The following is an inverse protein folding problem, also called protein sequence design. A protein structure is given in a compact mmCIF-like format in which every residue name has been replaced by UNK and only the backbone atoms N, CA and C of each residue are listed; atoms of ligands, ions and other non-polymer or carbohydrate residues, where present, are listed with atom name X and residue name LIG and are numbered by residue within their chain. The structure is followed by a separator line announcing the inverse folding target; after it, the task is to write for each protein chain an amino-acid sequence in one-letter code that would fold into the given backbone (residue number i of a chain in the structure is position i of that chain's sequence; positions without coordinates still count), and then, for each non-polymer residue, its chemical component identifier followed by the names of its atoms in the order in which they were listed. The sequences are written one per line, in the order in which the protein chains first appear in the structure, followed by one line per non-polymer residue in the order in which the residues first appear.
data_IF_372558003420
#
_entry.id   IF_372558003420
#
_cell.length_a   1.000
_cell.length_b   1.000
_cell.length_c   1.000
_cell.angle_alpha   90.00
_cell.angle_beta   90.00
_cell.angle_gamma   90.00
#
_symmetry.space_group_name_H-M   'P 1'
#
loop_
_entity.id
_entity.type
_entity.pdbx_description
1 polymer ?
#
# COMPACT_ATOMS: atom_id res chain seq x y z
N UNK A 1 16.51 18.63 -5.34
CA UNK A 1 15.21 19.15 -5.02
C UNK A 1 14.81 19.01 -3.24
N UNK A 2 14.46 19.94 -2.34
CA UNK A 2 13.72 19.87 -1.07
C UNK A 2 13.18 18.68 -1.36
N UNK A 3 13.72 17.73 -0.25
CA UNK A 3 12.13 16.64 0.37
C UNK A 3 10.98 17.45 0.88
N UNK A 4 10.13 16.61 0.57
CA UNK A 4 8.88 17.51 1.48
C UNK A 4 9.28 16.82 3.09
N UNK A 5 9.66 17.16 3.80
CA UNK A 5 9.59 16.84 5.59
C UNK A 5 8.44 16.04 5.86
N UNK A 6 8.31 15.00 5.94
CA UNK A 6 7.03 14.40 5.96
C UNK A 6 7.24 13.88 7.47
N UNK A 7 6.40 13.74 8.40
CA UNK A 7 6.01 13.44 9.82
C UNK A 7 5.75 11.91 9.13
N UNK A 8 5.00 11.20 8.33
CA UNK A 8 4.61 9.93 8.14
C UNK A 8 4.60 9.42 6.11
N UNK A 9 4.72 8.36 5.64
CA UNK A 9 4.76 7.94 4.60
C UNK A 9 3.04 8.57 3.93
N UNK A 10 3.39 8.85 2.85
CA UNK A 10 1.45 9.29 2.14
C UNK A 10 1.14 7.83 1.69
N UNK A 11 1.65 6.62 1.35
CA UNK A 11 1.30 5.27 0.83
C UNK A 11 2.22 4.30 1.25
N UNK A 12 2.00 3.17 1.86
CA UNK A 12 2.80 1.57 2.01
C UNK A 12 1.95 0.97 1.11
N UNK A 13 3.45 0.50 0.58
CA UNK A 13 2.86 -1.29 -0.62
C UNK A 13 3.96 -2.25 0.42
N UNK A 14 2.94 -3.39 -0.03
CA UNK A 14 3.25 -4.32 0.33
C UNK A 14 3.53 -5.42 -0.70
N UNK A 15 4.13 -5.96 -1.19
CA UNK A 15 4.72 -6.49 -2.90
C UNK A 15 4.96 -7.88 -2.25
N UNK A 16 4.46 -8.64 -3.02
CA UNK A 16 4.63 -10.19 -3.24
C UNK A 16 5.35 -10.33 -4.36
N UNK A 17 5.78 -11.90 -3.93
CA UNK A 17 6.79 -12.36 -5.32
C UNK A 17 6.05 -12.57 -6.33
N UNK A 18 4.29 -12.52 -6.12
CA UNK A 18 3.63 -12.79 -7.56
C UNK A 18 3.44 -11.94 -8.03
N UNK A 19 3.63 -10.02 -7.86
CA UNK A 19 3.12 -9.00 -8.43
C UNK A 19 1.82 -8.64 -7.82
N UNK A 20 1.34 -9.55 -6.76
CA UNK A 20 0.17 -9.01 -5.89
C UNK A 20 0.66 -8.57 -4.56
N UNK A 21 -0.41 -7.65 -3.90
CA UNK A 21 -0.25 -7.46 -2.42
C UNK A 21 -1.39 -6.45 -1.76
N UNK A 22 -0.59 -5.11 -1.50
CA UNK A 22 -1.99 -4.56 -1.05
C UNK A 22 -0.97 -2.80 -1.30
N UNK A 23 -1.85 -1.80 -1.20
CA UNK A 23 -1.43 -0.72 -1.01
C UNK A 23 -2.19 0.84 0.20
N UNK A 24 -1.57 0.89 0.98
CA UNK A 24 -2.33 1.58 2.21
C UNK A 24 -1.97 3.30 1.85
N UNK A 25 -2.98 3.89 1.43
CA UNK A 25 -2.70 5.77 1.94
C UNK A 25 -2.69 6.34 3.07
N UNK A 26 -2.19 7.37 3.34
CA UNK A 26 -2.40 7.87 4.35
C UNK A 26 -2.35 9.44 3.84
N UNK A 27 -3.35 10.46 4.26
CA UNK A 27 -3.44 11.62 3.89
C UNK A 27 -3.09 12.57 5.40
N UNK A 28 -3.30 11.88 6.33
CA UNK A 28 -2.68 12.58 7.49
C UNK A 28 -1.95 12.15 8.50
N UNK A 29 -0.81 12.86 9.17
CA UNK A 29 -0.75 11.78 10.65
C UNK A 29 -1.07 10.97 11.28
N UNK A 30 -2.60 11.62 11.48
CA UNK A 30 -3.72 11.19 12.37
C UNK A 30 -4.02 9.27 11.76
N UNK A 31 -4.11 9.60 10.13
CA UNK A 31 -4.44 8.49 10.01
C UNK A 31 -3.36 7.16 9.97
N UNK A 32 -2.15 7.34 9.87
CA UNK A 32 -0.87 6.89 9.90
C UNK A 32 -0.74 6.28 11.44
N UNK A 33 -0.80 7.32 12.03
CA UNK A 33 -0.56 7.05 13.99
C UNK A 33 -1.81 6.17 14.04
N UNK A 34 -2.87 6.55 13.73
CA UNK A 34 -4.16 5.29 14.87
C UNK A 34 -3.91 3.99 13.75
N UNK A 35 -3.80 3.71 12.25
CA UNK A 35 -2.79 2.58 11.94
C UNK A 35 -2.11 1.58 12.45
N UNK A 36 -0.87 2.72 12.68
CA UNK A 36 0.40 1.68 13.65
C UNK A 36 0.08 1.63 15.25
N UNK A 37 -0.90 2.75 15.33
CA UNK A 37 -1.11 1.85 17.34
C UNK A 37 -2.52 0.87 17.28
N UNK A 38 -2.97 0.74 15.99
CA UNK A 38 -3.81 -0.28 15.82
C UNK A 38 -3.49 -1.94 16.18
N UNK A 39 -2.27 -1.72 15.57
CA UNK A 39 -1.69 -3.27 16.24
C UNK A 39 -0.57 -3.40 17.11
N UNK A 40 0.11 -1.73 17.29
CA UNK A 40 1.06 -1.90 18.32
C UNK A 40 1.06 -1.56 20.08
N UNK A 41 -0.27 -0.42 19.80
CA UNK A 41 -0.82 -0.55 21.05
C UNK A 41 -0.82 -1.29 22.36
N UNK A 42 -1.55 -2.52 22.08
CA UNK A 42 -2.06 -3.28 22.70
C UNK A 42 -0.58 -3.96 23.02
N UNK A 43 0.66 -3.93 22.36
CA UNK A 43 1.85 -4.73 22.68
C UNK A 43 2.86 -4.03 23.81
N UNK A 44 2.68 -2.82 23.37
CA UNK A 44 3.52 -1.62 24.45
C UNK A 44 2.88 -1.67 25.74
N UNK A 45 1.73 -1.95 25.67
CA UNK A 45 0.74 -1.54 26.81
C UNK A 45 1.22 -3.09 27.60
N UNK A 46 1.11 -4.00 27.40
CA UNK A 46 1.25 -5.31 28.00
C UNK A 46 3.58 -5.55 27.93
N UNK A 47 3.50 -4.79 27.35
CA UNK A 47 5.37 -4.38 28.03
C UNK A 47 5.55 -3.20 29.08
N UNK A 48 4.68 -2.46 29.24
CA UNK A 48 4.18 -1.76 29.98
C UNK A 48 4.07 -2.05 31.23
N UNK A 49 2.76 -2.88 31.39
CA UNK A 49 2.09 -3.59 32.69
C UNK A 49 3.30 -4.68 33.21
N UNK A 50 4.40 -5.68 32.06
CA UNK A 50 5.10 -6.67 32.55
C UNK A 50 6.10 -5.62 33.53
N UNK A 51 6.65 -4.43 32.84
CA UNK A 51 7.55 -4.11 33.36
C UNK A 51 7.41 -3.19 35.48
N UNK A 52 6.16 -2.66 35.17
CA UNK A 52 5.48 -2.09 36.34
C UNK A 52 5.33 -3.19 37.55
N UNK A 53 5.06 -4.35 36.43
CA UNK A 53 5.10 -5.60 38.30
C UNK A 53 6.77 -6.13 37.99
N UNK A 54 7.46 -5.87 37.72
CA UNK A 54 8.67 -6.46 38.09
C UNK A 54 9.91 -5.80 38.84
N UNK A 55 9.24 -4.21 39.03
CA UNK A 55 9.78 -3.19 39.06
C UNK A 55 11.32 -3.17 38.10
N UNK A 56 11.02 -3.51 36.83
CA UNK A 56 12.76 -3.60 36.07
C UNK A 56 11.67 -2.94 34.69
N UNK A 57 12.47 -1.79 34.19
CA UNK A 57 12.41 -0.99 32.79
C UNK A 57 12.69 -2.39 31.70
N UNK A 58 11.99 -2.53 30.63
CA UNK A 58 12.23 -3.78 29.80
C UNK A 58 13.28 -3.22 29.02
N UNK A 59 13.89 -3.56 29.11
CA UNK A 59 15.82 -2.95 28.17
C UNK A 59 15.33 -3.64 26.91
N UNK A 60 14.62 -3.52 26.22
CA UNK A 60 14.66 -3.53 24.74
C UNK A 60 12.83 -3.50 23.99
N UNK A 61 12.27 -2.36 25.05
CA UNK A 61 10.73 -2.27 23.70
C UNK A 61 10.68 -2.10 23.23
N UNK A 62 11.53 -1.35 22.19
CA UNK A 62 11.45 -0.58 20.72
C UNK A 62 11.65 -2.11 19.65
N UNK A 63 12.95 -2.78 20.17
CA UNK A 63 13.04 -4.05 19.41
C UNK A 63 12.29 -5.43 19.16
N UNK A 64 11.46 -5.35 20.59
CA UNK A 64 10.13 -6.23 20.85
C UNK A 64 9.08 -6.30 20.12
N UNK A 65 8.86 -4.29 19.60
CA UNK A 65 7.65 -4.03 18.96
C UNK A 65 8.08 -4.07 17.58
N UNK A 66 9.08 -3.71 17.32
CA UNK A 66 9.65 -4.07 15.60
C UNK A 66 9.64 -5.42 15.36
N UNK A 67 10.37 -6.29 16.16
CA UNK A 67 9.83 -7.97 16.07
C UNK A 67 8.53 -8.47 16.03
N UNK A 68 7.23 -8.08 16.92
CA UNK A 68 6.19 -8.40 16.57
C UNK A 68 5.53 -7.72 15.24
N UNK A 69 5.86 -6.35 14.75
CA UNK A 69 5.75 -6.26 13.58
C UNK A 69 6.41 -6.83 12.39
N UNK A 70 7.68 -7.48 12.61
CA UNK A 70 7.74 -8.11 11.08
C UNK A 70 7.15 -9.57 11.31
N UNK A 71 7.39 -9.78 12.24
CA UNK A 71 6.63 -11.14 12.26
C UNK A 71 5.08 -11.59 12.02
N UNK A 72 4.57 -10.26 12.38
CA UNK A 72 3.26 -10.90 11.86
C UNK A 72 3.00 -10.05 10.60
N UNK A 73 3.89 -9.05 9.47
CA UNK A 73 3.90 -9.13 7.65
C UNK A 73 4.33 -10.39 7.56
N UNK A 74 5.05 -11.17 8.06
CA UNK A 74 5.08 -12.64 7.50
C UNK A 74 3.76 -13.22 7.09
N UNK A 75 2.77 -13.01 8.30
CA UNK A 75 1.70 -13.44 7.61
C UNK A 75 0.80 -12.64 6.85
N UNK A 76 0.97 -11.27 6.58
CA UNK A 76 0.05 -10.73 5.35
C UNK A 76 0.85 -10.93 4.03
N UNK A 77 1.81 -11.39 4.51
CA UNK A 77 2.60 -12.00 3.00
C UNK A 77 1.74 -13.56 2.73
N UNK A 78 1.47 -14.15 3.19
CA UNK A 78 0.57 -15.29 2.85
C UNK A 78 -1.29 -15.23 2.35
N UNK A 79 -1.58 -15.67 1.36
CA UNK A 79 -2.51 -14.83 0.58
C UNK A 79 -3.94 -15.08 1.89
N UNK A 80 -3.99 -14.81 2.65
CA UNK A 80 -4.90 -15.52 3.69
C UNK A 80 -6.08 -13.82 4.12
N UNK A 81 -5.57 -12.85 3.89
CA UNK A 81 -6.07 -11.57 4.30
C UNK A 81 -6.47 -10.65 3.03
N UNK A 82 -7.52 -11.41 2.25
CA UNK A 82 -8.10 -10.38 1.10
C UNK A 82 -9.69 -9.78 1.06
N UNK A 83 -10.17 -10.50 2.29
CA UNK A 83 -11.51 -9.97 3.00
C UNK A 83 -11.00 -8.00 3.86
N UNK A 84 -12.28 -7.81 3.70
CA UNK A 84 -12.00 -6.16 4.50
C UNK A 84 -11.69 -5.83 6.46
N UNK A 85 -11.96 -7.15 6.99
CA UNK A 85 -10.97 -7.20 8.21
C UNK A 85 -9.65 -7.77 8.22
N UNK A 86 -9.47 -8.65 7.22
CA UNK A 86 -8.35 -8.72 6.59
C UNK A 86 -7.48 -7.43 6.27
N UNK A 87 -7.72 -6.81 5.23
CA UNK A 87 -6.72 -5.43 4.28
C UNK A 87 -6.73 -4.88 5.42
N UNK A 88 -7.57 -4.53 6.70
CA UNK A 88 -7.16 -3.58 7.64
C UNK A 88 -6.04 -4.04 8.75
N UNK A 89 -6.04 -5.28 9.39
CA UNK A 89 -5.18 -5.69 9.89
C UNK A 89 -4.05 -5.71 9.19
N UNK A 90 -3.88 -6.01 7.80
CA UNK A 90 -2.78 -5.61 7.25
C UNK A 90 -2.01 -4.02 7.00
N UNK A 91 -3.16 -3.64 7.00
CA UNK A 91 -2.93 -1.65 7.18
C UNK A 91 -2.48 -1.46 8.16
N UNK A 92 -2.94 -2.22 8.92
CA UNK A 92 -2.29 -1.56 10.78
C UNK A 92 -0.71 -2.24 10.69
N UNK A 93 -0.59 -3.65 10.53
CA UNK A 93 0.52 -4.30 10.91
C UNK A 93 1.89 -3.50 9.65
N UNK A 94 1.36 -2.70 8.90
CA UNK A 94 2.49 -2.15 7.71
C UNK A 94 2.54 -0.69 8.24
N UNK A 95 1.41 -0.42 8.86
CA UNK A 95 2.26 1.07 9.72
C UNK A 95 2.82 0.43 10.86
N UNK A 96 2.36 -0.14 11.66
CA UNK A 96 3.60 -0.85 12.84
C UNK A 96 5.01 -1.44 12.33
N UNK A 97 5.02 -1.24 11.34
CA UNK A 97 6.29 -2.06 10.75
C UNK A 97 7.14 -0.98 10.34
N UNK A 98 6.84 0.62 9.55
CA UNK A 98 7.31 1.18 9.26
C UNK A 98 7.20 2.49 10.04
N UNK A 99 6.62 2.56 11.27
CA UNK A 99 6.44 3.44 12.65
C UNK A 99 7.33 2.88 13.50
N UNK A 100 7.98 1.37 13.65
CA UNK A 100 8.87 1.03 14.83
C UNK A 100 10.08 0.85 13.76
N UNK A 101 10.29 1.07 12.67
CA UNK A 101 11.66 1.12 12.06
C UNK A 101 12.31 2.48 11.94
N UNK A 102 13.74 2.16 11.81
CA UNK A 102 14.42 3.51 11.73
C UNK A 102 15.09 3.81 10.85
N UNK A 103 14.34 4.82 10.06
CA UNK A 103 14.73 5.40 8.90
C UNK A 103 16.25 6.77 9.20
N UNK A 104 16.57 6.50 7.90
CA UNK A 104 18.10 7.44 7.66
C UNK A 104 17.74 8.38 7.23
N UNK A 105 17.32 9.58 7.87
CA UNK A 105 17.15 10.48 7.41
C UNK A 105 15.58 11.28 7.75
N UNK A 106 15.22 11.73 6.01
CA UNK A 106 13.33 12.25 6.23
C UNK A 106 12.54 10.77 5.70
N UNK A 107 11.43 10.79 6.57
CA UNK A 107 10.68 9.96 6.54
C UNK A 107 10.13 9.55 4.67
N UNK A 108 10.49 8.33 3.97
CA UNK A 108 10.09 8.63 2.56
C UNK A 108 8.49 8.37 2.73
N UNK A 109 8.04 9.41 1.36
CA UNK A 109 6.82 9.32 0.81
C UNK A 109 6.08 8.28 0.27
N UNK A 110 6.84 7.19 -0.48
CA UNK A 110 6.32 6.09 -0.84
C UNK A 110 7.28 4.86 -0.40
N UNK A 111 6.67 4.08 1.30
CA UNK A 111 7.53 2.66 1.03
C UNK A 111 6.77 1.60 0.57
N UNK A 112 7.83 0.62 0.30
CA UNK A 112 7.79 -0.67 0.01
C UNK A 112 8.07 -1.75 0.44
N UNK A 113 7.05 -2.92 1.33
CA UNK A 113 7.63 -3.64 1.99
C UNK A 113 7.61 -4.96 1.23
N UNK A 114 8.75 -5.46 1.05
CA UNK A 114 9.00 -6.65 -0.21
C UNK A 114 9.26 -7.98 0.63
N UNK A 115 8.84 -9.18 0.40
CA UNK A 115 9.93 -10.67 0.79
C UNK A 115 10.62 -10.93 0.25
N UNK A 116 11.86 -10.74 0.28
CA UNK A 116 13.03 -11.46 -0.24
C UNK A 116 13.71 -12.84 0.09
N UNK A 117 13.23 -13.88 -0.37
CA UNK A 117 13.01 -14.93 0.34
C UNK A 117 12.69 -15.29 1.30
N UNK A 118 12.99 -15.45 2.81
CA UNK A 118 12.82 -15.34 3.81
C UNK A 118 13.06 -13.92 4.66
N UNK A 119 13.48 -12.73 4.44
CA UNK A 119 13.82 -12.04 4.67
C UNK A 119 12.75 -10.99 3.91
N UNK A 120 12.23 -10.10 5.84
CA UNK A 120 11.39 -9.09 5.03
C UNK A 120 11.66 -7.81 4.86
N UNK A 121 11.82 -6.87 3.83
CA UNK A 121 12.76 -5.80 3.85
C UNK A 121 11.67 -4.57 3.54
N UNK A 122 12.27 -3.26 4.35
CA UNK A 122 11.30 -2.14 4.10
C UNK A 122 12.07 -0.98 3.25
N UNK A 123 11.88 -0.59 2.14
CA UNK A 123 12.67 0.48 1.38
C UNK A 123 11.82 1.83 0.76
N UNK A 124 12.41 2.66 0.73
CA UNK A 124 12.12 3.82 -0.43
C UNK A 124 11.19 3.17 -1.42
N UNK A 125 10.15 3.32 -1.93
CA UNK A 125 9.70 2.82 -3.21
C UNK A 125 9.84 4.30 -4.39
N UNK A 126 11.08 4.97 -4.44
CA UNK A 126 11.53 5.96 -5.61
C UNK A 126 10.92 6.03 -7.33
N UNK A 127 10.62 4.19 -7.27
CA UNK A 127 10.05 3.86 -8.66
C UNK A 127 8.53 4.67 -8.85
N UNK A 128 7.76 4.72 -7.93
CA UNK A 128 6.70 5.28 -7.64
C UNK A 128 6.25 6.73 -7.91
N UNK A 129 7.69 6.99 -7.67
CA UNK A 129 7.76 8.71 -7.89
C UNK A 129 7.83 8.84 -9.45
N UNK A 130 8.80 8.49 -9.98
CA UNK A 130 9.05 8.18 -11.72
C UNK A 130 7.09 7.83 -12.51
N UNK A 131 6.92 8.52 -13.72
CA UNK A 131 5.58 7.97 -14.30
C UNK A 131 6.03 7.71 -15.58
N UNK A 132 6.35 6.32 -15.83
CA UNK A 132 6.82 5.43 -17.14
C UNK A 132 5.96 6.04 -18.37
N UNK A 133 4.82 6.42 -18.11
CA UNK A 133 3.76 6.16 -19.11
C UNK A 133 2.70 4.73 -18.96
N UNK A 134 3.09 3.84 -17.59
CA UNK A 134 2.33 3.38 -17.34
C UNK A 134 1.96 2.80 -15.97
N UNK A 135 0.92 2.30 -15.25
CA UNK A 135 1.14 2.09 -13.98
C UNK A 135 1.89 1.27 -13.21
N UNK A 136 2.71 1.24 -12.42
CA UNK A 136 3.41 0.59 -11.68
C UNK A 136 2.82 -0.33 -10.70
N UNK A 137 1.80 0.40 -10.20
CA UNK A 137 0.68 -0.59 -9.21
C UNK A 137 -0.75 0.32 -9.49
N UNK A 138 -1.66 -1.00 -9.06
CA UNK A 138 -3.39 -0.34 -9.30
C UNK A 138 -3.82 -0.95 -8.30
N UNK A 139 -4.23 0.22 -7.17
CA UNK A 139 -4.97 -0.49 -6.15
C UNK A 139 -6.49 -0.65 -6.64
N UNK A 140 -6.83 -1.53 -5.95
CA UNK A 140 -8.67 -1.84 -5.83
C UNK A 140 -9.01 -1.65 -4.33
N UNK A 141 -9.67 -0.59 -4.22
CA UNK A 141 -9.73 0.23 -2.51
C UNK A 141 -9.78 1.64 -2.85
N UNK A 142 -10.45 2.22 -1.99
CA UNK A 142 -10.61 3.31 -1.81
C UNK A 142 -9.36 4.16 -0.74
N UNK A 143 -8.82 5.40 -1.51
CA UNK A 143 -7.74 6.48 -0.42
C UNK A 143 -8.86 6.52 1.39
N UNK A 144 -10.30 6.95 0.89
CA UNK A 144 -10.96 6.84 2.32
C UNK A 144 -11.22 5.82 3.00
N UNK A 145 -10.86 4.49 2.48
CA UNK A 145 -10.81 3.24 3.37
C UNK A 145 -9.77 3.29 3.53
N UNK A 146 -8.76 3.87 3.58
CA UNK A 146 -7.32 3.55 3.36
C UNK A 146 -6.23 2.25 2.82
N UNK A 147 -7.36 2.33 1.60
CA UNK A 147 -6.10 0.80 1.10
C UNK A 147 -6.68 -0.27 0.64
N UNK A 148 -6.24 -1.18 -0.08
CA UNK A 148 -7.03 -1.96 -0.50
C UNK A 148 -5.54 -3.20 -1.35
N UNK A 149 -6.24 -3.91 -2.38
CA UNK A 149 -5.48 -5.10 -2.93
C UNK A 149 -4.79 -4.26 -3.87
N UNK A 150 -3.32 -4.78 -4.34
CA UNK A 150 -2.35 -4.13 -5.11
C UNK A 150 -2.14 -5.11 -6.21
N UNK A 151 -1.96 -4.73 -7.60
CA UNK A 151 -1.36 -5.73 -8.40
C UNK A 151 -0.71 -4.59 -9.30
N UNK A 152 0.90 -4.88 -9.03
CA UNK A 152 2.37 -4.36 -9.28
C UNK A 152 2.66 -4.94 -10.70
N UNK A 153 3.34 -3.51 -11.46
CA UNK A 153 4.06 -4.27 -12.70
C UNK A 153 4.95 -3.61 -12.83
N UNK A 154 6.38 -4.74 -13.08
CA UNK A 154 7.47 -4.07 -13.32
C UNK A 154 7.54 -3.40 -14.87
N UNK A 155 6.95 -3.68 -15.71
CA UNK A 155 7.12 -3.66 -17.05
C UNK A 155 5.65 -2.90 -17.75
N UNK A 156 6.20 -2.18 -18.89
CA UNK A 156 5.05 -1.88 -19.78
C UNK A 156 4.09 -3.35 -20.40
N UNK A 157 5.08 -3.90 -20.59
CA UNK A 157 4.44 -5.62 -21.46
C UNK A 157 4.03 -5.89 -20.46
N UNK A 158 3.95 -6.41 -19.12
CA UNK A 158 3.08 -7.04 -18.18
C UNK A 158 2.41 -6.44 -17.95
N UNK A 159 1.81 -4.79 -18.22
CA UNK A 159 0.84 -4.25 -17.44
C UNK A 159 0.04 -4.70 -19.24
N UNK A 160 0.34 -4.85 -20.22
CA UNK A 160 -0.03 -4.97 -21.21
C UNK A 160 -0.95 -6.50 -21.23
N UNK A 161 -0.10 -7.38 -21.01
CA UNK A 161 -0.39 -8.77 -21.09
C UNK A 161 -1.45 -9.01 -19.94
N UNK A 162 -1.60 -8.20 -18.84
CA UNK A 162 -2.74 -8.32 -18.05
C UNK A 162 -3.97 -7.85 -18.27
N UNK A 163 -3.88 -6.77 -19.63
CA UNK A 163 -4.50 -5.69 -19.68
C UNK A 163 -5.46 -6.99 -20.99
N UNK A 164 -5.31 -7.82 -21.20
CA UNK A 164 -5.66 -8.26 -21.87
C UNK A 164 -5.87 -10.28 -22.06
N UNK A 165 -6.04 -10.16 -20.59
CA UNK A 165 -6.31 -11.62 -19.78
C UNK A 165 -7.99 -11.21 -20.02
N UNK A 166 -8.57 -13.07 -19.37
CA UNK A 166 -9.62 -13.01 -18.85
C UNK A 166 -10.41 -12.02 -18.04
N UNK A 167 -10.87 -11.20 -17.79
CA UNK A 167 -11.56 -10.16 -16.56
C UNK A 167 -11.65 -11.08 -15.10
N UNK A 168 -11.26 -10.54 -13.97
CA UNK A 168 -11.36 -11.50 -12.71
C UNK A 168 -11.84 -10.26 -12.12
N UNK A 169 -11.75 -10.17 -10.86
CA UNK A 169 -12.03 -9.22 -9.41
C UNK A 169 -10.42 -8.53 -9.18
N UNK A 170 -9.35 -8.62 -9.89
CA UNK A 170 -7.88 -8.06 -9.48
C UNK A 170 -7.35 -7.97 -10.96
N UNK A 171 -8.24 -8.01 -11.85
CA UNK A 171 -7.71 -7.21 -13.77
C UNK A 171 -8.72 -6.58 -13.91
N UNK A 172 -10.13 -6.58 -13.78
CA UNK A 172 -11.07 -5.49 -14.28
C UNK A 172 -10.84 -4.08 -14.46
N UNK A 173 -9.50 -3.68 -13.31
CA UNK A 173 -9.12 -2.38 -13.32
C UNK A 173 -7.92 -2.07 -14.51
N UNK A 174 -6.99 -2.72 -14.18
CA UNK A 174 -5.65 -2.99 -14.97
C UNK A 174 -6.52 -2.40 -17.25
N UNK A 175 -7.46 -3.68 -17.01
CA UNK A 175 -8.05 -3.46 -18.46
C UNK A 175 -8.46 -2.39 -18.58
N UNK A 176 -9.33 -1.82 -18.12
CA UNK A 176 -10.27 -0.81 -18.09
C UNK A 176 -9.35 0.58 -18.42
N UNK A 177 -7.72 0.49 -17.32
CA UNK A 177 -7.09 1.91 -17.28
C UNK A 177 -6.30 1.19 -18.53
N UNK A 178 -5.69 0.44 -19.63
CA UNK A 178 -5.70 -0.17 -20.40
C UNK A 178 -6.18 0.29 -21.51
N UNK A 179 -7.58 0.28 -21.33
CA UNK A 179 -8.20 0.84 -22.63
C UNK A 179 -8.50 2.22 -22.98
N UNK A 180 -9.17 2.95 -21.54
CA UNK A 180 -8.94 4.50 -21.68
C UNK A 180 -7.87 5.43 -22.15
N UNK A 181 -6.48 4.64 -21.44
CA UNK A 181 -5.90 5.93 -21.50
C UNK A 181 -4.05 5.26 -22.04
N UNK A 182 -3.71 6.46 -22.76
CA UNK A 182 -2.29 6.28 -23.76
C UNK A 182 -0.90 6.50 -22.33
N UNK A 183 -1.53 7.22 -21.44
CA UNK A 183 -0.79 7.53 -20.44
C UNK A 183 -1.15 7.75 -19.31
N UNK A 184 -0.77 7.21 -18.29
CA UNK A 184 -1.00 7.07 -16.95
C UNK A 184 0.71 7.18 -16.16
N UNK A 185 0.08 8.07 -14.71
CA UNK A 185 0.75 7.53 -13.69
C UNK A 185 1.47 6.59 -12.98
N UNK A 186 1.90 6.15 -11.88
CA UNK A 186 2.60 4.69 -11.21
C UNK A 186 1.87 4.73 -11.23
N UNK A 187 0.50 4.88 -10.18
CA UNK A 187 -0.22 4.74 -8.96
C UNK A 187 -1.76 5.31 -9.64
N UNK A 188 -2.68 3.90 -10.24
CA UNK A 188 -3.90 3.90 -10.12
C UNK A 188 -4.54 3.61 -9.27
N UNK A 189 -6.11 3.74 -8.86
CA UNK A 189 -6.86 3.42 -8.06
C UNK A 189 -8.09 3.01 -8.73
N UNK A 190 -8.76 2.42 -8.07
CA UNK A 190 -10.44 1.95 -8.43
C UNK A 190 -11.42 1.53 -7.52
N UNK A 191 -12.18 2.05 -7.58
CA UNK A 191 -13.43 1.80 -6.20
C UNK A 191 -14.68 1.42 -6.92
N UNK A 192 -15.37 0.16 -6.97
CA UNK A 192 -16.43 0.05 -6.99
C UNK A 192 -17.26 0.69 -6.43
N UNK A 193 -18.09 1.61 -7.00
CA UNK A 193 -19.41 2.75 -6.54
C UNK A 193 -20.35 1.55 -6.64
N UNK A 194 -21.38 1.30 -5.91
CA UNK A 194 -22.84 0.91 -6.05
C UNK A 194 -23.53 1.59 -7.08
N UNK A 195 -23.94 0.71 -8.30
CA UNK A 195 -24.79 1.44 -9.32
C UNK A 195 -26.13 1.83 -8.96
N UNK A 196 -26.15 3.50 -9.26
CA UNK A 196 -27.50 3.93 -8.73
C UNK A 196 -29.06 2.96 -9.72
N UNK A 197 -28.54 2.20 -10.77
CA UNK A 197 -29.67 1.65 -11.04
C UNK A 197 -29.75 0.48 -10.62
N UNK A 198 -28.85 -0.11 -9.67
CA UNK A 198 -28.97 -1.50 -9.18
C UNK A 198 -28.55 -2.37 -9.91
N UNK A 199 -28.34 -2.12 -11.68
CA UNK A 199 -27.92 -3.01 -12.63
C UNK A 199 -26.11 -2.60 -12.65
N UNK A 200 -25.64 -3.91 -12.20
CA UNK A 200 -24.27 -3.71 -12.56
C UNK A 200 -23.02 -3.09 -11.25
N UNK A 201 -22.00 -3.04 -11.35
CA UNK A 201 -20.96 -2.23 -10.75
C UNK A 201 -20.67 -1.38 -11.39
N UNK A 202 -20.43 0.21 -11.02
CA UNK A 202 -19.90 1.54 -11.10
C UNK A 202 -18.42 1.34 -10.67
N UNK A 203 -17.51 2.00 -11.40
CA UNK A 203 -16.20 2.52 -10.94
C UNK A 203 -15.97 3.80 -11.27
N UNK A 204 -15.55 4.25 -10.00
CA UNK A 204 -14.29 5.33 -10.62
C UNK A 204 -12.97 5.15 -10.13
N UNK A 205 -12.29 5.59 -10.75
CA UNK A 205 -10.78 5.71 -11.34
C UNK A 205 -10.44 6.91 -10.93
N UNK A 206 -9.23 6.42 -9.75
CA UNK A 206 -8.16 8.32 -9.82
C UNK A 206 -6.91 7.81 -10.15
N UNK A 207 -6.05 8.46 -10.50
CA UNK A 207 -4.77 8.75 -10.91
C UNK A 207 -3.73 9.57 -9.40
N UNK A 208 -2.99 8.90 -9.00
CA UNK A 208 -2.03 9.28 -7.56
C UNK A 208 -0.72 9.85 -8.29
N UNK A 209 -0.27 10.63 -7.79
CA UNK A 209 1.18 11.43 -7.94
C UNK A 209 2.14 11.74 -7.24
N UNK A 210 1.72 11.14 -5.84
CA UNK A 210 2.47 11.73 -4.84
C UNK A 210 3.32 13.29 -4.96
N UNK A 211 2.56 14.19 -5.00
CA UNK A 211 2.80 15.17 -5.19
C UNK A 211 3.93 15.75 -6.59
N UNK A 212 3.89 15.09 -7.34
CA UNK A 212 4.88 15.08 -8.54
C UNK A 212 3.81 15.38 -9.69
N UNK A 213 4.45 15.76 -10.78
CA UNK A 213 3.86 16.20 -12.06
C UNK A 213 3.43 14.28 -12.92
N UNK A 214 2.26 13.97 -12.66
CA UNK A 214 2.07 12.98 -13.66
C UNK A 214 1.01 13.71 -14.77
N UNK A 215 1.16 12.50 -16.05
CA UNK A 215 0.68 12.49 -17.08
C UNK A 215 -0.65 11.37 -17.41
N UNK A 216 -1.90 12.06 -17.21
CA UNK A 216 -2.90 11.28 -17.83
C UNK A 216 -3.82 11.61 -18.86
N UNK A 217 -3.11 10.55 -19.82
CA UNK A 217 -3.39 11.13 -21.25
C UNK A 217 -4.40 10.04 -22.40
N UNK A 218 -5.97 10.21 -22.68
CA UNK A 218 -6.65 9.31 -22.69
C UNK A 218 -5.92 8.82 -24.06
N UNK A 219 -6.53 7.56 -24.63
CA UNK A 219 -6.60 6.95 -25.79
C UNK A 219 -7.68 7.50 -26.61
N UNK A 220 -6.92 7.84 -27.81
CA UNK A 220 -8.11 8.41 -28.66
C UNK A 220 -8.93 7.50 -29.12
N UNK A 221 -10.18 7.51 -28.85
CA UNK A 221 -11.04 6.12 -29.66
C UNK A 221 -11.02 6.29 -31.10
N UNK A 222 -10.99 5.27 -31.91
CA UNK A 222 -10.76 5.04 -33.31
C UNK A 222 -12.09 5.57 -33.64
N UNK A 223 -12.91 6.45 -34.42
CA UNK A 223 -14.36 6.78 -34.99
C UNK A 223 -14.01 6.07 -35.69
#
# INVERSE_FOLDING_TARGET
MSGVDLDHPEVIFIKRLDGTGYGFFYSTPAQFDNAAYGFIGPIKERIKKESEEKNELPVNAEELCLKASITSMEKVFEPNWEDNDGIDGARCVAASCVAESKWEGEMPQCIVIEQTGDDITLREGFEFLEHPGYPLCVVIGSKGDGGGLCTFFDTEDEFRLVATKVPSEHTWLPQLIYRLYAKTPSIMTGFPTPSPEGKGISVECHAYTLNRQGHLIERQRKA
#
